data_IF_490495686874
#
_entry.id   IF_490495686874
#
_cell.length_a   1.000
_cell.length_b   1.000
_cell.length_c   1.000
_cell.angle_alpha   90.00
_cell.angle_beta   90.00
_cell.angle_gamma   90.00
#
_symmetry.space_group_name_H-M   'P 1'
#
loop_
_entity.id
_entity.type
_entity.pdbx_description
1 polymer ?
#
# COMPACT_ATOMS: atom_id res chain seq x y z
N UNK A 1 -1.52 19.16 -14.02
CA UNK A 1 -0.30 18.21 -13.45
C UNK A 1 -0.04 17.55 -14.83
N UNK A 2 -0.83 16.90 -15.90
CA UNK A 2 -0.42 16.27 -16.78
C UNK A 2 -1.73 17.04 -17.93
N UNK A 3 -0.76 16.77 -19.32
CA UNK A 3 -1.85 17.17 -20.60
C UNK A 3 -3.06 16.40 -21.15
N UNK A 4 -2.41 14.81 -21.06
CA UNK A 4 -3.63 13.44 -21.38
C UNK A 4 -3.53 12.98 -20.00
N UNK A 5 -4.66 12.07 -20.33
CA UNK A 5 -5.17 11.27 -19.65
C UNK A 5 -5.89 9.87 -20.20
N UNK A 6 -5.56 9.04 -20.30
CA UNK A 6 -6.18 7.42 -21.32
C UNK A 6 -6.40 6.78 -20.30
N UNK A 7 -7.88 6.35 -20.24
CA UNK A 7 -8.21 5.27 -19.77
C UNK A 7 -8.34 4.00 -20.32
N UNK A 8 -7.65 2.69 -20.46
CA UNK A 8 -7.57 1.75 -21.00
C UNK A 8 -8.63 0.95 -20.73
N UNK A 9 -9.04 -0.20 -21.73
CA UNK A 9 -10.22 -1.30 -21.67
C UNK A 9 -9.07 -2.56 -22.13
N UNK A 10 -8.50 -2.86 -22.87
CA UNK A 10 -7.50 -3.60 -22.98
C UNK A 10 -6.14 -3.66 -22.60
N UNK A 11 -5.26 -4.71 -22.90
CA UNK A 11 -3.88 -4.09 -22.30
C UNK A 11 -2.95 -3.84 -23.78
N UNK A 12 -3.36 -3.94 -24.97
CA UNK A 12 -2.98 -3.78 -25.97
C UNK A 12 -2.97 -2.58 -26.34
N UNK A 13 -3.89 -1.65 -25.75
CA UNK A 13 -4.44 -0.35 -25.76
C UNK A 13 -3.16 -0.02 -25.34
N UNK A 14 -2.82 -0.15 -23.55
CA UNK A 14 -1.95 0.22 -23.30
C UNK A 14 -0.97 0.42 -23.45
N UNK A 15 -0.03 -1.00 -24.06
CA UNK A 15 1.04 -0.86 -24.57
C UNK A 15 1.51 -0.53 -25.78
N UNK A 16 0.53 0.07 -26.73
CA UNK A 16 0.74 0.89 -27.97
C UNK A 16 1.00 1.82 -27.07
N UNK A 17 0.18 2.67 -26.31
CA UNK A 17 -0.03 3.64 -25.91
C UNK A 17 1.83 4.40 -25.31
N UNK A 18 2.23 3.17 -24.46
CA UNK A 18 3.72 3.01 -23.91
C UNK A 18 4.76 3.36 -25.12
N UNK A 19 4.28 2.90 -26.17
CA UNK A 19 5.58 2.97 -26.84
C UNK A 19 5.37 4.03 -27.67
N UNK A 20 4.60 4.37 -28.31
CA UNK A 20 4.30 5.78 -28.82
C UNK A 20 4.80 7.30 -27.50
N UNK A 21 4.33 7.59 -26.60
CA UNK A 21 4.64 8.21 -25.70
C UNK A 21 6.20 7.92 -24.54
N UNK A 22 6.55 6.64 -24.76
CA UNK A 22 7.53 6.19 -24.10
C UNK A 22 7.54 6.51 -22.84
N UNK A 23 9.13 8.01 -22.80
CA UNK A 23 9.66 8.90 -21.32
C UNK A 23 8.07 9.60 -20.95
N UNK A 24 7.31 10.05 -21.79
CA UNK A 24 6.60 11.64 -21.58
C UNK A 24 5.23 10.49 -20.64
N UNK A 25 4.94 9.04 -21.15
CA UNK A 25 4.08 8.79 -20.49
C UNK A 25 4.03 8.21 -19.03
N UNK A 26 3.58 7.98 -18.27
CA UNK A 26 3.47 6.85 -17.03
C UNK A 26 2.10 6.42 -17.14
N UNK A 27 2.22 5.10 -16.31
CA UNK A 27 1.13 3.91 -15.90
C UNK A 27 0.36 4.64 -14.24
N UNK A 28 -0.88 4.96 -14.72
CA UNK A 28 -1.78 4.91 -13.34
C UNK A 28 -2.39 3.58 -12.55
N UNK A 29 -1.86 2.96 -11.67
CA UNK A 29 -2.21 1.68 -10.68
C UNK A 29 -3.21 2.77 -9.55
N UNK A 30 -2.54 2.30 -8.77
CA UNK A 30 -2.71 3.23 -7.50
C UNK A 30 -2.43 4.90 -7.67
N UNK A 31 -1.55 5.46 -8.03
CA UNK A 31 -1.27 6.57 -8.65
C UNK A 31 -0.50 7.32 -7.17
N UNK A 32 -0.63 6.74 -6.00
CA UNK A 32 -0.17 7.38 -4.42
C UNK A 32 1.41 7.92 -4.42
N UNK A 33 2.20 7.26 -5.18
CA UNK A 33 3.88 8.25 -5.79
C UNK A 33 3.31 8.78 -6.70
N UNK A 34 3.11 8.63 -8.28
CA UNK A 34 3.30 9.40 -9.25
C UNK A 34 2.59 10.69 -9.16
N UNK A 35 1.71 11.31 -8.04
CA UNK A 35 0.80 12.25 -7.73
C UNK A 35 1.65 12.96 -7.03
N UNK A 36 2.42 12.44 -6.11
CA UNK A 36 3.22 13.33 -5.35
C UNK A 36 4.86 13.69 -5.75
N UNK A 37 5.17 12.94 -6.52
CA UNK A 37 6.40 13.20 -7.15
C UNK A 37 6.19 14.36 -8.70
N UNK A 38 4.70 14.41 -9.52
CA UNK A 38 4.24 15.46 -10.06
C UNK A 38 3.85 16.57 -9.54
N UNK A 39 3.16 16.50 -8.20
CA UNK A 39 2.73 17.79 -7.44
C UNK A 39 4.46 18.79 -7.06
N UNK A 40 5.09 17.70 -6.42
CA UNK A 40 6.64 18.46 -6.38
C UNK A 40 7.61 18.41 -7.66
N UNK A 41 7.04 18.28 -8.68
CA UNK A 41 7.89 18.53 -9.60
C UNK A 41 8.98 17.45 -9.86
N UNK A 42 9.41 16.86 -8.66
CA UNK A 42 10.20 15.79 -9.04
C UNK A 42 10.67 15.18 -10.49
N UNK A 43 9.66 14.72 -11.20
CA UNK A 43 9.39 13.61 -12.06
C UNK A 43 9.11 15.07 -13.20
N UNK A 44 9.52 15.43 -13.75
CA UNK A 44 9.65 16.43 -15.32
C UNK A 44 9.03 15.44 -16.28
N UNK A 45 8.33 16.34 -17.38
CA UNK A 45 8.39 15.87 -18.85
C UNK A 45 7.42 14.31 -19.16
N UNK A 46 6.55 14.49 -17.96
CA UNK A 46 5.47 13.78 -18.18
C UNK A 46 3.83 14.49 -18.79
N UNK A 47 3.87 14.07 -20.25
CA UNK A 47 2.52 15.04 -20.57
C UNK A 47 1.45 14.06 -20.56
N UNK A 48 1.69 12.60 -20.27
CA UNK A 48 0.34 11.69 -20.46
C UNK A 48 0.23 10.45 -19.26
N UNK A 49 -1.18 10.47 -18.85
CA UNK A 49 -1.15 9.02 -17.46
C UNK A 49 -1.97 8.25 -18.83
N UNK A 50 -1.49 7.00 -18.17
CA UNK A 50 -2.12 5.77 -18.80
C UNK A 50 -2.25 4.97 -17.67
N UNK A 51 -4.03 5.06 -17.76
CA UNK A 51 -4.61 4.14 -16.19
C UNK A 51 -5.31 2.89 -16.69
N UNK A 52 -4.77 2.10 -15.67
CA UNK A 52 -5.18 0.35 -16.39
C UNK A 52 -6.11 -0.14 -15.41
N UNK A 53 -6.51 1.11 -14.33
CA UNK A 53 -7.01 0.06 -13.06
C UNK A 53 -8.63 -0.06 -13.76
N UNK A 54 -9.19 -0.24 -15.38
CA UNK A 54 -10.15 -0.93 -15.71
C UNK A 54 -9.63 -2.34 -16.91
N UNK A 55 -8.38 -2.32 -16.46
CA UNK A 55 -8.35 -3.51 -17.13
C UNK A 55 -8.77 -4.69 -16.89
N UNK A 56 -9.15 -5.52 -17.15
CA UNK A 56 -9.66 -7.05 -16.02
C UNK A 56 -8.60 -7.91 -15.36
N UNK A 57 -8.84 -8.73 -14.69
CA UNK A 57 -8.15 -9.45 -14.34
C UNK A 57 -6.76 -9.68 -13.70
N UNK A 58 -6.50 -8.33 -13.45
CA UNK A 58 -5.00 -7.70 -13.20
C UNK A 58 -5.20 -7.35 -11.62
N UNK A 59 -5.82 -7.39 -10.91
CA UNK A 59 -6.15 -7.19 -9.35
C UNK A 59 -6.19 -9.19 -8.67
N UNK A 60 -6.02 -9.76 -9.77
CA UNK A 60 -5.57 -11.09 -8.78
C UNK A 60 -4.52 -11.50 -8.22
N UNK A 61 -5.16 -12.34 -7.23
CA UNK A 61 -3.84 -12.97 -6.32
C UNK A 61 -4.52 -14.52 -6.83
N UNK A 62 -3.08 -15.40 -7.33
CA UNK A 62 -3.49 -16.68 -7.72
C UNK A 62 -2.16 -17.60 -7.53
N UNK A 63 -2.47 -18.93 -6.95
CA UNK A 63 -1.95 -19.85 -6.90
C UNK A 63 -1.84 -21.27 -8.07
N UNK A 64 -0.70 -21.00 -8.76
CA UNK A 64 -0.44 -22.12 -9.79
C UNK A 64 -0.13 -23.42 -9.30
N UNK A 65 -0.35 -24.56 -10.14
CA UNK A 65 -0.35 -25.87 -9.85
C UNK A 65 1.48 -26.37 -9.64
N UNK A 66 2.38 -24.83 -10.02
CA UNK A 66 3.44 -25.78 -9.41
C UNK A 66 3.80 -25.41 -8.07
N UNK A 67 2.75 -24.32 -7.45
CA UNK A 67 3.15 -23.51 -6.06
C UNK A 67 3.40 -22.56 -5.94
N UNK A 68 3.44 -22.07 -7.22
CA UNK A 68 3.93 -20.63 -7.53
C UNK A 68 2.75 -19.21 -6.73
N UNK A 69 3.19 -18.54 -6.23
CA UNK A 69 1.62 -17.23 -6.19
C UNK A 69 2.00 -16.31 -7.20
N UNK A 70 1.01 -15.73 -8.02
CA UNK A 70 1.00 -15.02 -8.60
C UNK A 70 0.35 -13.44 -8.24
N UNK A 71 0.73 -11.99 -8.44
CA UNK A 71 -0.05 -11.02 -8.09
C UNK A 71 0.27 -9.87 -9.66
N UNK A 72 -1.18 -9.88 -9.55
CA UNK A 72 -0.98 -9.30 -10.83
C UNK A 72 -0.96 -7.54 -10.14
N UNK A 73 -0.53 -6.26 -11.33
CA UNK A 73 -0.11 -4.77 -11.01
C UNK A 73 -1.33 -4.51 -10.55
N UNK A 74 -2.78 -4.26 -10.23
CA UNK A 74 -3.34 -4.16 -9.60
C UNK A 74 -3.45 -4.71 -7.86
N UNK A 75 -2.75 -5.22 -8.01
CA UNK A 75 -3.34 -6.01 -6.41
C UNK A 75 -2.46 -5.03 -5.50
N UNK A 76 -3.58 -4.39 -4.68
CA UNK A 76 -3.79 -3.61 -3.57
C UNK A 76 -2.45 -4.15 -2.35
N UNK A 77 -2.09 -3.31 -1.37
CA UNK A 77 -1.86 -3.84 -0.23
C UNK A 77 -2.70 -4.49 0.54
N UNK A 78 -4.08 -4.13 0.62
CA UNK A 78 -5.16 -4.50 1.57
C UNK A 78 -5.37 -5.71 0.75
N UNK A 79 -5.63 -6.00 -0.42
CA UNK A 79 -6.29 -6.97 -0.84
C UNK A 79 -4.66 -8.40 -0.18
N UNK A 80 -3.56 -7.98 -0.33
CA UNK A 80 -2.59 -9.00 0.03
C UNK A 80 -2.67 -8.93 1.88
N UNK A 81 -3.24 -7.72 2.37
CA UNK A 81 -3.24 -8.05 4.02
C UNK A 81 -4.62 -9.11 4.17
N UNK A 82 -5.55 -9.14 3.38
CA UNK A 82 -7.08 -9.27 3.68
C UNK A 82 -6.72 -11.69 2.86
N UNK A 83 -6.05 -11.32 2.20
CA UNK A 83 -5.55 -12.79 1.17
C UNK A 83 -5.28 -13.95 2.57
N UNK A 84 -6.29 -14.62 2.60
CA UNK A 84 -5.81 -16.27 3.53
C UNK A 84 -4.54 -16.96 2.99
N UNK A 85 -4.54 -16.88 1.59
CA UNK A 85 -3.33 -17.50 0.68
C UNK A 85 -2.24 -16.76 1.39
N UNK A 86 -2.01 -15.29 1.29
CA UNK A 86 -0.97 -14.76 1.51
C UNK A 86 -0.67 -14.57 2.80
N UNK A 87 -1.44 -14.76 4.03
CA UNK A 87 -1.27 -14.49 5.14
C UNK A 87 -0.98 -15.96 5.67
N UNK A 88 -1.42 -17.09 4.53
CA UNK A 88 -0.99 -18.46 5.17
C UNK A 88 0.38 -18.89 4.22
N UNK A 89 0.76 -18.28 3.19
CA UNK A 89 2.02 -18.43 2.63
C UNK A 89 2.87 -18.13 2.03
N UNK A 90 2.72 -16.96 2.30
CA UNK A 90 3.44 -15.66 2.45
C UNK A 90 3.46 -14.24 3.40
N UNK A 91 3.49 -14.90 4.86
CA UNK A 91 3.42 -14.34 5.79
C UNK A 91 4.01 -12.80 5.72
N UNK A 92 5.78 -13.03 5.52
CA UNK A 92 6.16 -11.56 5.53
C UNK A 92 5.59 -10.70 5.00
N UNK A 93 5.34 -10.92 3.46
CA UNK A 93 4.33 -9.93 2.47
C UNK A 93 3.09 -9.19 3.07
N UNK A 94 2.54 -10.77 3.39
CA UNK A 94 1.26 -9.68 4.47
C UNK A 94 1.28 -8.66 5.39
N UNK A 95 2.78 -8.98 6.38
CA UNK A 95 2.69 -8.19 7.17
C UNK A 95 3.70 -6.78 7.24
N UNK A 96 4.53 -6.92 5.77
CA UNK A 96 4.62 -5.95 4.70
C UNK A 96 3.46 -5.00 4.47
N UNK A 97 2.83 -5.49 3.91
CA UNK A 97 2.02 -4.90 3.56
C UNK A 97 0.93 -3.79 4.54
N UNK A 98 0.83 -4.79 5.37
CA UNK A 98 0.05 -3.96 6.98
C UNK A 98 0.64 -2.60 7.22
N UNK A 99 2.32 -3.05 6.95
CA UNK A 99 3.31 -1.84 7.53
C UNK A 99 3.13 -0.38 6.86
N UNK A 100 2.60 -0.41 5.30
CA UNK A 100 2.89 0.28 4.39
C UNK A 100 1.52 1.58 5.03
N UNK A 101 1.70 2.84 4.87
CA UNK A 101 0.86 3.60 5.14
C UNK A 101 -0.07 4.09 6.38
N UNK A 102 -1.51 4.31 5.96
CA UNK A 102 -2.40 3.14 6.20
C UNK A 102 -3.39 2.93 5.24
N UNK A 103 -4.63 2.17 6.42
CA UNK A 103 -5.47 1.86 5.61
C UNK A 103 -6.30 2.12 4.50
N UNK A 104 -6.70 3.70 4.20
CA UNK A 104 -6.82 4.45 3.18
C UNK A 104 -5.74 4.73 2.08
N UNK A 105 -4.54 4.48 2.07
CA UNK A 105 -3.43 4.31 0.93
C UNK A 105 -3.31 2.91 0.62
N UNK A 106 -3.84 1.97 1.34
CA UNK A 106 -3.17 0.83 1.32
C UNK A 106 -4.57 0.17 0.03
N UNK A 107 -5.84 0.53 0.19
CA UNK A 107 -6.77 0.83 -0.79
C UNK A 107 -6.46 0.88 -1.99
N UNK A 108 -5.69 2.02 -2.48
CA UNK A 108 -5.21 2.01 -3.72
C UNK A 108 -3.65 1.65 -3.81
N UNK A 109 -3.01 2.09 -2.91
CA UNK A 109 -1.67 1.80 -2.87
C UNK A 109 -0.98 0.30 -4.05
N UNK A 110 -0.68 -0.31 -4.97
CA UNK A 110 -0.13 -1.64 -5.24
C UNK A 110 0.82 -2.11 -5.32
N UNK A 111 1.25 -3.59 -4.76
CA UNK A 111 2.72 -4.08 -4.74
C UNK A 111 3.70 -3.69 -5.70
N UNK A 112 2.84 -3.93 -7.00
CA UNK A 112 3.60 -3.68 -8.58
C UNK A 112 4.07 -2.17 -8.32
N UNK A 113 2.93 -1.23 -8.20
CA UNK A 113 3.66 0.32 -7.96
C UNK A 113 5.22 0.20 -6.94
N UNK A 114 4.66 0.16 -5.86
CA UNK A 114 5.52 0.15 -4.61
C UNK A 114 7.03 -0.68 -5.39
N UNK A 115 7.07 -1.91 -6.20
CA UNK A 115 8.24 -2.00 -6.57
C UNK A 115 8.76 -1.13 -7.70
N UNK A 116 7.91 -0.91 -7.94
CA UNK A 116 8.51 -0.06 -9.62
C UNK A 116 8.96 1.87 -8.95
N UNK A 117 8.42 2.07 -7.97
CA UNK A 117 8.93 3.43 -7.48
C UNK A 117 10.72 3.45 -7.05
N UNK A 118 10.70 1.62 -6.62
CA UNK A 118 12.33 1.24 -6.36
C UNK A 118 13.47 2.02 -5.39
N UNK A 119 12.42 2.63 -4.20
CA UNK A 119 12.99 3.45 -2.95
C UNK A 119 13.27 2.25 -2.37
N UNK A 120 14.93 2.33 -1.77
CA UNK A 120 15.66 0.52 -0.93
C UNK A 120 14.70 1.01 0.75
N UNK A 121 13.56 1.95 0.92
CA UNK A 121 12.86 2.18 2.01
C UNK A 121 11.29 1.47 1.97
N UNK A 122 10.81 0.96 0.37
CA UNK A 122 9.82 0.34 -0.31
C UNK A 122 9.83 -0.90 0.53
N UNK A 123 7.94 -0.82 1.92
CA UNK A 123 8.61 -2.12 3.02
C UNK A 123 8.18 -3.39 2.43
N UNK A 124 7.36 -3.83 1.07
CA UNK A 124 6.99 -4.77 0.14
C UNK A 124 8.23 -5.52 -0.39
N UNK A 125 8.93 -4.53 -0.83
CA UNK A 125 10.79 -5.04 -1.37
C UNK A 125 11.63 -6.32 -1.01
N UNK A 126 11.51 -5.87 0.44
CA UNK A 126 12.13 -6.90 1.64
C UNK A 126 11.76 -8.15 1.44
N UNK A 127 10.30 -8.40 1.76
CA UNK A 127 9.93 -10.15 1.31
C UNK A 127 10.02 -10.66 0.17
N UNK A 128 9.69 -9.72 -0.67
CA UNK A 128 9.37 -10.35 -2.28
C UNK A 128 11.06 -10.79 -2.14
N UNK A 129 11.65 -10.20 -2.11
CA UNK A 129 13.14 -10.39 -2.42
C UNK A 129 13.50 -11.40 -1.35
N UNK A 130 12.97 -11.87 -0.06
CA UNK A 130 13.44 -13.02 0.64
C UNK A 130 12.96 -14.21 0.07
N UNK A 131 11.56 -14.00 -0.62
CA UNK A 131 10.79 -14.87 -1.22
C UNK A 131 11.00 -15.23 -2.63
N UNK A 132 12.46 -14.93 -3.14
CA UNK A 132 12.85 -15.09 -4.54
C UNK A 132 12.23 -14.83 -5.69
N UNK A 133 11.17 -13.74 -5.82
CA UNK A 133 10.39 -13.66 -6.25
C UNK A 133 11.00 -13.04 -8.09
N UNK A 134 10.11 -12.94 -9.16
CA UNK A 134 10.75 -12.65 -10.37
C UNK A 134 8.94 -11.91 -10.68
N UNK A 135 9.65 -10.65 -11.36
CA UNK A 135 8.49 -9.54 -12.27
C UNK A 135 8.84 -10.40 -13.70
N UNK A 136 7.37 -10.72 -14.20
CA UNK A 136 6.89 -10.51 -15.91
C UNK A 136 6.57 -8.92 -16.26
N UNK A 137 7.82 -8.30 -17.18
CA UNK A 137 7.95 -7.04 -18.12
C UNK A 137 6.92 -7.30 -19.44
N UNK A 138 6.34 -6.97 -19.86
CA UNK A 138 5.94 -6.73 -21.27
C UNK A 138 5.58 -5.54 -22.14
N UNK A 139 6.02 -5.98 -23.41
CA UNK A 139 5.84 -4.50 -24.15
C UNK A 139 5.21 -5.20 -25.34
N UNK A 140 4.92 -4.04 -26.71
CA UNK A 140 4.57 -4.91 -27.77
C UNK A 140 5.66 -5.81 -28.74
N UNK A 141 6.88 -5.68 -28.02
CA UNK A 141 7.72 -6.34 -28.81
C UNK A 141 7.73 -7.68 -27.93
N UNK A 142 6.91 -8.21 -26.90
CA UNK A 142 7.06 -9.28 -26.43
C UNK A 142 7.15 -8.72 -24.58
N UNK A 143 7.39 -10.02 -24.07
CA UNK A 143 7.59 -10.67 -22.69
C UNK A 143 8.90 -11.00 -22.34
N UNK A 144 9.40 -10.67 -20.94
CA UNK A 144 10.58 -11.20 -20.60
C UNK A 144 10.49 -11.44 -18.20
N UNK A 145 10.86 -12.30 -18.30
CA UNK A 145 10.77 -12.55 -16.81
C UNK A 145 12.24 -12.18 -16.39
N UNK A 146 12.23 -11.28 -15.06
CA UNK A 146 13.51 -10.83 -14.37
C UNK A 146 13.58 -11.24 -13.04
N UNK A 147 14.40 -11.92 -12.52
CA UNK A 147 14.24 -11.88 -11.08
C UNK A 147 14.64 -10.61 -10.60
N UNK A 148 13.70 -10.22 -9.12
CA UNK A 148 13.80 -9.56 -8.36
C UNK A 148 14.96 -9.36 -7.62
N UNK A 149 15.97 -9.80 -7.30
CA UNK A 149 17.28 -9.24 -7.09
C UNK A 149 18.11 -8.36 -8.54
N UNK A 150 17.76 -8.81 -9.95
CA UNK A 150 18.19 -8.31 -11.17
C UNK A 150 17.49 -7.04 -11.91
N UNK A 151 15.98 -6.76 -10.73
CA UNK A 151 15.44 -5.95 -11.40
C UNK A 151 15.66 -4.01 -10.17
N UNK A 152 16.69 -3.84 -9.50
CA UNK A 152 17.08 -2.69 -9.17
C UNK A 152 18.37 -2.37 -9.71
N UNK A 153 19.07 -1.34 -10.12
CA UNK A 153 20.12 -0.53 -10.63
C UNK A 153 20.49 0.38 -9.78
N UNK A 154 19.72 0.93 -8.98
CA UNK A 154 20.15 1.61 -7.64
C UNK A 154 18.72 2.08 -6.70
N UNK A 155 19.16 3.42 -6.64
CA UNK A 155 18.44 4.43 -6.11
C UNK A 155 17.17 4.55 -6.86
N UNK A 156 15.65 4.33 -6.37
CA UNK A 156 14.82 4.74 -7.54
C UNK A 156 15.29 4.22 -9.41
N UNK A 157 15.94 3.20 -9.34
CA UNK A 157 16.27 2.63 -10.61
C UNK A 157 16.29 1.45 -10.79
N UNK A 158 15.44 1.16 -11.95
CA UNK A 158 14.99 -0.40 -12.25
C UNK A 158 15.77 -0.60 -14.02
N UNK A 159 15.63 -1.85 -14.01
CA UNK A 159 15.66 -2.40 -15.57
C UNK A 159 14.52 -2.15 -16.62
N UNK A 160 13.49 -1.75 -16.12
CA UNK A 160 11.96 -1.37 -16.92
C UNK A 160 11.99 -0.25 -17.75
N UNK A 161 11.78 -0.67 -18.86
CA UNK A 161 12.30 0.14 -20.40
C UNK A 161 11.01 1.03 -20.35
N UNK A 162 10.55 2.35 -21.01
CA UNK A 162 9.64 3.34 -20.81
C UNK A 162 8.36 3.12 -21.37
N UNK A 163 8.70 1.87 -22.51
CA UNK A 163 7.62 1.06 -22.76
C UNK A 163 6.86 -0.51 -22.93
N UNK A 164 7.89 -0.61 -21.27
CA UNK A 164 7.19 -1.95 -20.69
C UNK A 164 6.11 -1.43 -19.99
N UNK A 165 5.51 -2.66 -19.28
CA UNK A 165 4.58 -2.38 -18.15
C UNK A 165 5.09 -3.87 -17.45
N UNK A 166 5.25 -3.81 -16.00
CA UNK A 166 5.28 -4.69 -15.17
C UNK A 166 3.63 -5.49 -15.01
N UNK A 167 3.08 -6.96 -15.28
CA UNK A 167 2.28 -7.65 -15.54
C UNK A 167 2.22 -8.56 -14.74
N UNK A 168 3.21 -9.03 -13.94
CA UNK A 168 2.85 -10.26 -12.89
C UNK A 168 4.52 -9.93 -11.90
N UNK A 169 3.88 -10.70 -10.75
CA UNK A 169 4.94 -10.80 -9.54
C UNK A 169 4.62 -12.62 -9.28
N UNK A 170 5.44 -13.14 -9.38
CA UNK A 170 5.58 -14.54 -9.13
C UNK A 170 6.76 -14.55 -8.10
N UNK A 171 6.28 -15.94 -7.10
CA UNK A 171 7.22 -16.38 -6.16
C UNK A 171 6.67 -17.54 -5.55
N UNK A 172 7.66 -18.47 -5.15
CA UNK A 172 7.51 -19.42 -4.64
C UNK A 172 6.33 -19.30 -2.93
N UNK A 173 4.92 -20.34 -3.09
CA UNK A 173 4.93 -20.40 -1.48
C UNK A 173 5.21 -20.93 -0.64
N UNK A 174 5.71 -20.36 0.53
CA UNK A 174 6.06 -20.89 1.41
C UNK A 174 5.89 -22.35 1.99
N UNK A 175 6.39 -23.70 1.89
CA UNK A 175 6.33 -24.69 2.13
C UNK A 175 5.86 -24.87 4.07
N UNK A 176 5.20 -25.95 4.62
CA UNK A 176 4.88 -26.29 5.84
C UNK A 176 5.92 -26.35 6.55
N UNK A 177 7.49 -26.62 6.34
CA UNK A 177 8.35 -26.14 7.06
C UNK A 177 9.28 -25.01 7.30
N UNK A 178 8.54 -24.48 6.40
CA UNK A 178 9.09 -22.79 6.28
C UNK A 178 8.18 -22.16 6.95
N UNK A 179 9.03 -20.91 7.50
CA UNK A 179 8.46 -19.87 8.42
C UNK A 179 9.18 -18.73 8.01
N UNK A 180 8.32 -17.78 8.37
CA UNK A 180 9.06 -16.26 7.88
C UNK A 180 8.29 -15.44 8.67
N UNK A 181 8.89 -13.92 8.87
CA UNK A 181 8.46 -12.92 9.45
C UNK A 181 9.56 -11.83 8.63
N UNK A 182 8.21 -10.26 8.54
CA UNK A 182 8.96 -9.66 8.57
C UNK A 182 8.65 -8.26 9.37
N UNK A 183 9.93 -7.67 9.84
CA UNK A 183 9.39 -6.97 10.99
C UNK A 183 10.03 -5.38 10.37
N UNK A 184 9.84 -4.12 10.96
CA UNK A 184 9.88 -2.88 10.10
C UNK A 184 10.32 -2.29 11.58
N UNK A 185 11.51 -1.57 11.40
CA UNK A 185 11.47 -0.27 12.60
C UNK A 185 11.24 0.82 11.91
N UNK A 186 10.44 2.04 12.46
CA UNK A 186 9.98 3.04 12.12
C UNK A 186 10.17 4.13 13.18
N UNK A 187 9.80 5.36 13.21
CA UNK A 187 9.88 6.65 13.81
C UNK A 187 8.34 6.59 14.86
N UNK A 188 7.50 6.35 13.87
CA UNK A 188 6.19 5.98 14.29
C UNK A 188 5.52 4.69 14.08
N UNK A 189 4.37 4.55 14.49
CA UNK A 189 3.24 3.06 14.37
C UNK A 189 3.13 3.05 13.08
N UNK A 190 2.12 4.25 12.49
CA UNK A 190 1.61 4.45 10.52
C UNK A 190 2.41 5.16 10.17
N UNK A 191 2.36 5.43 8.59
CA UNK A 191 2.54 6.50 7.86
C UNK A 191 4.35 6.83 8.16
N UNK A 192 5.08 6.44 8.43
CA UNK A 192 6.23 6.42 8.40
C UNK A 192 6.82 5.27 6.98
N UNK A 193 8.11 5.79 7.08
CA UNK A 193 9.31 5.28 5.77
C UNK A 193 10.12 4.42 7.18
N UNK A 194 10.94 3.20 7.26
CA UNK A 194 11.50 2.31 7.03
C UNK A 194 12.62 2.84 8.01
N UNK A 195 13.27 2.73 8.91
CA UNK A 195 14.71 3.00 9.31
C UNK A 195 15.46 1.61 8.95
N UNK A 196 14.23 0.55 8.93
CA UNK A 196 15.30 -0.52 8.98
C UNK A 196 13.76 -1.41 8.64
N UNK A 197 14.33 -2.38 7.61
CA UNK A 197 13.23 -3.33 7.67
C UNK A 197 13.79 -4.82 7.56
N UNK A 198 13.38 -6.07 7.83
CA UNK A 198 14.25 -7.35 7.34
C UNK A 198 13.01 -7.74 7.33
N UNK A 199 13.20 -8.97 6.46
CA UNK A 199 12.59 -10.45 6.49
C UNK A 199 13.24 -11.22 6.18
N UNK A 200 13.10 -12.14 7.20
CA UNK A 200 13.08 -13.52 7.88
C UNK A 200 12.70 -14.51 6.98
N UNK A 201 13.40 -15.66 6.43
CA UNK A 201 12.73 -16.82 6.10
C UNK A 201 13.37 -18.03 6.67
N UNK A 202 13.10 -19.03 6.99
CA UNK A 202 13.76 -20.05 7.30
C UNK A 202 13.27 -21.66 6.92
N UNK A 203 13.55 -22.87 6.64
CA UNK A 203 13.37 -23.64 6.07
C UNK A 203 13.84 -24.71 7.53
N UNK A 204 13.16 -24.99 7.97
CA UNK A 204 13.02 -25.95 9.58
C UNK A 204 13.08 -27.60 8.94
N UNK A 205 14.07 -28.16 9.75
CA UNK A 205 13.33 -30.08 9.70
C UNK A 205 12.77 -30.71 10.74
N UNK A 206 12.16 -31.53 11.08
CA UNK A 206 11.73 -31.82 12.67
C UNK A 206 12.63 -32.31 13.51
N UNK A 207 14.08 -31.70 13.70
CA UNK A 207 14.29 -31.56 14.64
C UNK A 207 14.87 -30.01 14.87
N UNK A 208 13.95 -29.29 14.07
CA UNK A 208 14.65 -27.88 14.24
C UNK A 208 15.85 -27.04 13.96
N UNK A 209 16.58 -27.96 12.98
CA UNK A 209 17.44 -27.47 12.00
C UNK A 209 17.63 -26.85 11.05
N UNK A 210 17.97 -26.10 10.66
CA UNK A 210 18.20 -25.26 9.61
C UNK A 210 18.47 -25.56 8.48
N UNK A 211 17.48 -25.99 7.68
CA UNK A 211 17.82 -26.58 6.28
C UNK A 211 18.38 -25.69 5.20
N UNK A 212 17.68 -24.39 5.19
CA UNK A 212 18.02 -23.38 4.14
C UNK A 212 17.33 -21.96 5.05
N UNK A 213 18.50 -20.60 5.05
CA UNK A 213 17.74 -19.43 5.26
C UNK A 213 17.61 -18.23 4.50
N UNK A 214 16.95 -17.30 3.90
CA UNK A 214 16.96 -16.19 3.23
C UNK A 214 16.64 -14.99 4.06
N UNK A 215 17.41 -14.15 4.19
CA UNK A 215 17.23 -12.84 4.43
C UNK A 215 17.73 -11.40 4.21
N UNK A 216 16.56 -11.00 3.86
CA UNK A 216 16.65 -9.47 3.32
C UNK A 216 16.35 -8.64 3.88
N UNK A 217 17.25 -7.28 3.72
CA UNK A 217 17.07 -6.29 4.60
C UNK A 217 16.91 -4.78 3.69
N UNK A 218 16.04 -3.85 3.78
CA UNK A 218 15.52 -2.94 3.75
C UNK A 218 16.10 -1.82 4.11
N UNK A 219 16.38 -0.63 3.90
CA UNK A 219 16.70 0.95 4.15
C UNK A 219 17.85 0.95 4.46
N UNK A 220 18.76 -0.06 4.30
CA UNK A 220 20.28 0.00 4.39
C UNK A 220 21.63 -0.64 3.66
N UNK A 221 20.86 -0.39 2.36
CA UNK A 221 21.66 0.04 1.55
C UNK A 221 20.90 0.70 0.27
N UNK A 222 21.71 1.14 -0.66
CA UNK A 222 20.88 1.96 -1.98
C UNK A 222 19.91 0.82 -2.83
N UNK A 223 20.04 -0.81 -2.69
CA UNK A 223 18.85 -1.40 -2.91
C UNK A 223 18.49 -2.32 -1.75
N UNK A 224 17.55 -3.28 -1.97
CA UNK A 224 17.64 -4.34 -0.43
C UNK A 224 18.73 -5.30 -0.89
N UNK A 225 19.23 -5.48 0.12
CA UNK A 225 20.33 -6.47 -0.25
C UNK A 225 20.14 -7.39 0.76
N UNK A 226 20.14 -8.31 0.45
CA UNK A 226 20.44 -10.13 0.63
C UNK A 226 21.37 -10.08 1.58
N UNK A 227 21.90 -10.73 3.20
CA UNK A 227 22.42 -11.27 4.40
C UNK A 227 23.30 -12.62 3.87
N UNK A 228 23.77 -13.04 2.60
CA UNK A 228 24.29 -14.40 2.12
C UNK A 228 25.30 -15.16 3.09
N UNK A 229 26.06 -14.43 4.09
CA UNK A 229 27.29 -14.60 5.10
C UNK A 229 25.98 -15.27 6.17
N UNK A 230 25.04 -14.57 6.67
CA UNK A 230 23.97 -14.80 7.63
C UNK A 230 23.03 -16.14 7.40
N UNK A 231 22.80 -16.34 5.80
CA UNK A 231 21.93 -17.73 5.33
C UNK A 231 22.80 -18.49 5.45
N UNK A 232 23.96 -18.66 4.72
CA UNK A 232 25.17 -19.77 4.80
C UNK A 232 24.95 -20.51 6.17
N UNK A 233 25.82 -19.17 7.20
CA UNK A 233 26.14 -19.64 8.42
C UNK A 233 24.58 -20.18 9.45
N UNK A 234 23.66 -20.15 9.08
CA UNK A 234 22.59 -20.58 9.79
C UNK A 234 22.13 -21.87 9.34
N UNK A 235 22.79 -22.51 8.19
CA UNK A 235 22.31 -23.73 7.42
C UNK A 235 23.04 -24.59 8.26
N UNK A 236 22.25 -25.73 8.56
CA UNK A 236 22.62 -26.68 9.24
C UNK A 236 22.92 -26.85 10.83
N UNK A 237 22.41 -25.37 11.44
CA UNK A 237 22.26 -24.80 12.80
C UNK A 237 21.18 -25.38 13.58
N UNK A 238 21.36 -25.71 14.62
CA UNK A 238 19.85 -25.34 15.45
C UNK A 238 19.84 -23.94 16.12
N UNK A 239 18.59 -23.14 16.18
CA UNK A 239 18.45 -22.20 16.40
C UNK A 239 18.82 -21.42 17.89
N UNK A 240 19.83 -21.56 18.50
CA UNK A 240 19.83 -21.22 20.09
C UNK A 240 20.28 -19.70 20.23
N UNK A 241 20.12 -19.36 21.59
CA UNK A 241 20.60 -17.72 21.69
C UNK A 241 22.10 -17.38 20.98
N UNK A 242 23.07 -18.38 20.93
CA UNK A 242 24.64 -17.84 20.13
C UNK A 242 24.36 -17.76 19.26
N UNK A 243 23.24 -18.32 18.15
CA UNK A 243 23.05 -18.55 16.91
C UNK A 243 22.31 -17.49 16.28
N UNK A 244 22.02 -17.11 16.97
CA UNK A 244 20.81 -15.62 16.72
C UNK A 244 22.04 -14.88 16.27
N UNK A 245 22.70 -14.80 17.65
CA UNK A 245 23.62 -13.36 18.07
C UNK A 245 24.58 -13.19 16.56
N UNK A 246 25.29 -14.89 16.08
CA UNK A 246 26.03 -14.53 15.18
C UNK A 246 25.41 -14.36 13.84
N UNK A 247 24.31 -14.43 13.63
CA UNK A 247 23.46 -14.22 12.31
C UNK A 247 23.33 -12.70 12.42
N UNK A 248 22.60 -12.20 13.53
CA UNK A 248 22.53 -10.86 13.39
C UNK A 248 23.39 -10.18 13.17
N UNK A 249 24.86 -10.38 13.86
CA UNK A 249 26.43 -10.10 13.46
C UNK A 249 26.73 -9.91 11.84
N UNK A 250 26.50 -10.99 11.29
CA UNK A 250 26.64 -11.49 10.10
C UNK A 250 25.95 -10.58 8.71
N UNK A 251 24.44 -9.98 9.82
CA UNK A 251 23.18 -9.67 9.10
C UNK A 251 23.71 -7.74 8.75
N UNK A 252 24.00 -7.55 9.62
CA UNK A 252 25.09 -6.38 10.21
C UNK A 252 25.91 -5.60 9.06
N UNK A 253 26.68 -7.03 9.10
CA UNK A 253 27.85 -6.95 7.83
C UNK A 253 27.63 -6.64 6.64
N UNK A 254 26.23 -7.36 6.17
CA UNK A 254 25.55 -6.99 4.45
C UNK A 254 25.08 -5.41 4.37
N UNK A 255 25.10 -4.48 5.56
CA UNK A 255 24.40 -3.44 5.30
C UNK A 255 25.22 -2.31 4.94
N UNK A 256 24.78 -1.17 4.56
CA UNK A 256 26.04 -0.45 4.22
C UNK A 256 25.14 1.40 4.13
N UNK A 257 24.18 1.59 5.39
CA UNK A 257 23.29 2.35 5.50
C UNK A 257 24.13 3.95 5.61
N UNK A 258 23.25 4.95 5.57
CA UNK A 258 23.52 6.41 4.95
C UNK A 258 22.89 6.81 6.42
N UNK A 259 23.64 8.11 7.06
CA UNK A 259 23.05 9.08 7.94
C UNK A 259 22.09 10.17 6.98
N UNK A 260 20.91 10.33 7.79
CA UNK A 260 19.81 10.87 7.18
C UNK A 260 18.86 11.44 8.73
N UNK A 261 17.81 12.11 8.40
CA UNK A 261 16.65 12.38 9.28
C UNK A 261 16.49 11.30 9.73
N UNK A 262 16.55 10.34 9.64
CA UNK A 262 15.73 9.13 10.10
C UNK A 262 16.17 8.39 11.71
N UNK A 263 17.80 8.14 10.94
CA UNK A 263 18.71 8.06 11.94
C UNK A 263 19.95 8.24 11.71
N UNK A 264 20.82 7.75 12.39
CA UNK A 264 22.61 7.79 12.28
C UNK A 264 22.46 6.75 11.48
N UNK A 265 23.72 6.37 10.43
CA UNK A 265 24.21 4.62 10.19
C UNK A 265 24.54 3.99 11.05
N UNK A 266 25.26 4.23 12.02
CA UNK A 266 25.61 3.37 13.39
C UNK A 266 24.56 3.01 14.18
N UNK A 267 23.37 3.56 14.22
CA UNK A 267 22.49 3.02 14.59
C UNK A 267 21.44 2.14 13.77
N UNK A 268 21.71 2.61 12.29
CA UNK A 268 20.77 1.36 11.65
C UNK A 268 21.53 -0.23 11.48
N UNK A 269 22.84 0.38 11.49
CA UNK A 269 23.81 -0.84 11.14
C UNK A 269 23.49 -1.82 12.82
N UNK A 270 23.27 -1.25 14.12
CA UNK A 270 22.99 -2.06 15.22
C UNK A 270 21.08 -2.51 15.60
N UNK A 271 20.48 -1.64 14.44
CA UNK A 271 18.75 -2.19 14.34
C UNK A 271 18.97 -3.49 13.55
N UNK A 272 19.93 -3.36 12.43
CA UNK A 272 20.20 -4.38 11.81
C UNK A 272 20.15 -5.80 12.47
N UNK A 273 20.85 -5.96 13.21
CA UNK A 273 21.87 -6.65 13.86
C UNK A 273 20.09 -7.23 14.98
N UNK A 274 20.27 -6.15 15.49
CA UNK A 274 18.63 -6.44 16.37
C UNK A 274 17.46 -6.96 16.11
N UNK A 275 17.07 -6.29 14.81
CA UNK A 275 15.82 -6.88 13.87
C UNK A 275 15.90 -8.19 13.66
N UNK A 276 16.96 -8.23 12.90
CA UNK A 276 17.31 -9.87 12.56
C UNK A 276 17.15 -10.63 13.60
N UNK A 277 17.81 -10.47 14.90
CA UNK A 277 17.81 -11.28 16.13
C UNK A 277 16.16 -11.53 16.63
N UNK A 278 15.53 -10.26 16.72
CA UNK A 278 13.69 -10.51 17.08
C UNK A 278 12.77 -11.50 16.09
N UNK A 279 13.21 -11.14 14.96
CA UNK A 279 12.86 -12.01 13.33
C UNK A 279 13.02 -13.34 13.57
N UNK A 280 14.24 -14.00 14.13
CA UNK A 280 14.49 -15.50 14.19
C UNK A 280 13.95 -15.95 16.07
N UNK A 281 14.30 -15.11 16.42
CA UNK A 281 13.80 -15.49 18.02
C UNK A 281 11.72 -15.77 17.68
N UNK A 282 11.62 -14.48 17.43
CA UNK A 282 9.68 -14.89 17.33
C UNK A 282 9.37 -16.20 16.38
N UNK A 283 10.34 -16.60 15.38
CA UNK A 283 10.14 -17.61 14.68
C UNK A 283 10.28 -19.10 15.63
N UNK A 284 11.30 -19.07 16.20
CA UNK A 284 11.89 -20.35 17.23
C UNK A 284 10.21 -19.80 18.36
N UNK A 285 10.21 -19.03 18.84
CA UNK A 285 8.74 -18.94 19.99
C UNK A 285 7.66 -19.48 19.03
N UNK A 286 7.60 -19.34 17.64
CA UNK A 286 6.19 -20.01 17.11
C UNK A 286 5.43 -18.61 16.88
N UNK A 287 5.85 -17.56 17.16
CA UNK A 287 5.29 -16.05 17.57
C UNK A 287 4.89 -14.91 15.70
N UNK A 288 5.95 -15.86 15.14
CA UNK A 288 6.27 -14.86 13.81
C UNK A 288 4.48 -14.23 13.34
N UNK A 289 3.23 -14.49 13.89
CA UNK A 289 2.22 -14.43 13.40
C UNK A 289 2.22 -13.12 14.37
N UNK A 290 2.19 -12.26 15.70
CA UNK A 290 1.87 -11.81 16.41
C UNK A 290 2.24 -10.35 15.79
N UNK A 291 2.87 -9.74 14.40
CA UNK A 291 2.47 -8.55 14.18
C UNK A 291 1.34 -7.73 13.49
N UNK A 292 0.69 -8.90 13.07
CA UNK A 292 -0.66 -9.17 12.17
C UNK A 292 -1.66 -9.66 12.73
N UNK A 293 -2.66 -8.63 12.62
CA UNK A 293 -3.99 -8.96 13.50
C UNK A 293 -4.32 -10.22 12.60
N UNK A 294 -5.73 -11.31 13.72
CA UNK A 294 -6.14 -11.61 13.17
C UNK A 294 -7.53 -11.41 12.04
N UNK A 295 -8.09 -10.41 12.56
CA UNK A 295 -8.74 -9.78 12.07
C UNK A 295 -8.09 -8.26 11.53
N UNK A 296 -7.43 -7.70 10.43
CA UNK A 296 -7.11 -6.50 9.99
C UNK A 296 -8.27 -5.50 9.92
N UNK A 297 -8.53 -4.09 10.29
CA UNK A 297 -8.82 -3.29 9.89
C UNK A 297 -8.70 -2.50 8.44
N UNK A 298 -9.35 -2.74 7.31
CA UNK A 298 -8.55 -2.23 6.31
C UNK A 298 -9.36 -1.26 5.07
N UNK A 299 -10.70 -0.76 6.13
CA UNK A 299 -11.65 0.50 5.45
C UNK A 299 -12.45 0.37 4.17
N UNK A 300 -12.33 -1.31 3.75
CA UNK A 300 -13.19 -1.50 2.73
C UNK A 300 -14.35 -1.92 2.30
N UNK A 301 -14.83 -1.61 3.59
CA UNK A 301 -16.49 -1.89 3.27
C UNK A 301 -16.60 -3.41 3.39
N UNK A 302 -17.71 -3.76 3.46
CA UNK A 302 -18.36 -5.14 3.51
C UNK A 302 -18.61 -5.53 2.00
N UNK A 303 -18.18 -4.66 0.83
CA UNK A 303 -18.04 -5.85 -0.31
C UNK A 303 -16.11 -5.39 -0.65
N UNK A 304 -15.43 -6.52 -0.75
CA UNK A 304 -14.37 -6.07 -1.61
C UNK A 304 -14.99 -5.80 -3.19
N UNK A 305 -14.52 -4.25 -3.30
CA UNK A 305 -14.88 -4.27 -4.74
C UNK A 305 -13.76 -4.25 -5.80
N UNK A 306 -14.01 -4.90 -6.56
CA UNK A 306 -12.87 -5.30 -7.82
C UNK A 306 -13.43 -3.18 -8.34
N UNK A 307 -12.19 -3.10 -8.59
CA UNK A 307 -12.59 -1.52 -9.26
C UNK A 307 -13.82 -1.39 -10.24
N UNK A 308 -14.39 -0.49 -10.26
CA UNK A 308 -15.73 -0.90 -11.55
C UNK A 308 -15.11 -0.96 -12.77
N UNK A 309 -15.77 -1.92 -12.68
CA UNK A 309 -15.52 -2.85 -14.92
C UNK A 309 -16.41 -1.82 -15.29
N UNK A 310 -15.93 -1.23 -16.29
CA UNK A 310 -16.31 -0.37 -17.51
C UNK A 310 -17.49 -1.08 -17.34
N UNK A 311 -19.01 -1.12 -17.53
CA UNK A 311 -20.44 -1.36 -18.40
C UNK A 311 -19.57 -2.15 -20.27
N UNK A 312 -19.50 -3.12 -20.05
CA UNK A 312 -19.33 -3.99 -21.52
C UNK A 312 -19.75 -3.10 -22.62
N UNK A 313 -19.02 -1.82 -23.27
CA UNK A 313 -19.82 -1.86 -24.55
C UNK A 313 -18.37 -0.53 -24.97
N UNK A 314 -18.41 1.04 -23.81
CA UNK A 314 -17.53 1.68 -23.79
C UNK A 314 -16.09 1.63 -23.95
N UNK A 315 -15.96 2.06 -25.38
CA UNK A 315 -14.67 2.62 -26.19
C UNK A 315 -13.96 2.98 -25.19
N UNK A 316 -12.26 3.17 -25.12
CA UNK A 316 -11.13 4.09 -23.99
C UNK A 316 -11.77 5.82 -24.48
N UNK A 317 -11.53 5.70 -22.75
CA UNK A 317 -12.07 7.40 -23.35
C UNK A 317 -10.74 8.40 -23.16
N UNK A 318 -10.56 8.52 -24.49
CA UNK A 318 -9.39 9.65 -24.79
C UNK A 318 -10.13 10.74 -24.21
N UNK A 319 -9.79 11.08 -23.00
CA UNK A 319 -10.73 12.18 -22.25
C UNK A 319 -11.27 13.64 -23.10
N UNK A 320 -11.96 13.17 -23.09
CA UNK A 320 -13.17 14.48 -24.12
C UNK A 320 -13.46 15.54 -22.87
N UNK A 321 -12.82 15.16 -22.07
CA UNK A 321 -12.70 16.57 -21.11
C UNK A 321 -14.11 16.53 -19.85
N UNK A 322 -15.17 15.36 -19.90
CA UNK A 322 -15.77 15.10 -19.25
C UNK A 322 -15.50 14.10 -18.27
N UNK A 323 -15.99 14.41 -17.12
CA UNK A 323 -15.94 13.18 -15.81
C UNK A 323 -17.43 13.22 -15.93
N UNK A 324 -18.08 12.04 -15.53
CA UNK A 324 -19.35 11.61 -15.30
C UNK A 324 -19.58 10.64 -14.12
N UNK A 325 -20.04 11.13 -13.02
CA UNK A 325 -19.77 10.04 -11.48
C UNK A 325 -20.77 10.44 -10.74
N UNK A 326 -21.24 9.74 -10.25
CA UNK A 326 -22.29 9.33 -8.87
C UNK A 326 -21.52 10.21 -7.44
N UNK A 327 -21.78 11.17 -6.96
CA UNK A 327 -21.73 11.56 -5.62
C UNK A 327 -22.50 12.35 -5.05
N UNK A 328 -22.46 11.58 -3.75
CA UNK A 328 -23.69 11.57 -2.88
C UNK A 328 -25.32 11.22 -3.25
N UNK A 329 -24.75 10.02 -4.57
CA UNK A 329 -26.38 9.49 -4.61
C UNK A 329 -26.69 10.69 -6.19
N UNK A 330 -25.98 11.60 -6.44
CA UNK A 330 -26.81 12.47 -7.45
C UNK A 330 -25.72 12.27 -8.25
N UNK A 331 -26.38 12.00 -9.47
CA UNK A 331 -25.09 11.89 -11.23
C UNK A 331 -24.77 13.32 -11.19
N UNK A 332 -23.39 13.57 -11.93
CA UNK A 332 -22.92 14.49 -12.26
C UNK A 332 -21.79 14.33 -13.24
N UNK A 333 -22.36 15.94 -14.31
CA UNK A 333 -21.48 15.35 -15.49
C UNK A 333 -20.44 16.80 -15.44
N UNK A 334 -19.30 16.77 -15.44
CA UNK A 334 -18.45 17.91 -15.22
C UNK A 334 -17.33 18.24 -16.11
N UNK A 335 -17.78 19.77 -16.90
CA UNK A 335 -16.41 19.12 -18.22
C UNK A 335 -15.20 19.65 -17.50
N UNK A 336 -14.45 19.88 -16.64
CA UNK A 336 -13.43 20.48 -15.95
C UNK A 336 -12.50 19.19 -14.81
N UNK A 337 -11.56 19.64 -14.92
CA UNK A 337 -11.27 18.32 -13.85
C UNK A 337 -10.28 17.60 -14.07
N UNK A 338 -9.76 17.56 -15.35
CA UNK A 338 -9.51 16.22 -15.85
C UNK A 338 -7.42 16.01 -15.73
N UNK A 339 -7.42 17.70 -14.94
CA UNK A 339 -5.75 17.52 -14.57
C UNK A 339 -5.62 17.95 -12.82
N UNK A 340 -6.56 17.81 -12.54
CA UNK A 340 -6.91 17.52 -11.11
C UNK A 340 -6.52 16.21 -10.59
N UNK A 341 -6.11 16.76 -8.98
CA UNK A 341 -6.60 15.76 -7.89
C UNK A 341 -8.12 15.52 -7.27
N UNK A 342 -8.46 13.97 -7.45
CA UNK A 342 -9.64 14.06 -6.77
C UNK A 342 -10.64 14.77 -5.84
N UNK A 343 -9.38 15.04 -4.52
CA UNK A 343 -9.60 16.23 -4.01
C UNK A 343 -10.34 17.62 -4.41
N UNK A 344 -9.53 18.24 -5.09
CA UNK A 344 -9.36 19.56 -6.23
C UNK A 344 -10.39 19.27 -6.83
N UNK A 345 -11.22 18.39 -7.13
CA UNK A 345 -12.39 18.27 -8.47
C UNK A 345 -13.48 18.23 -7.51
N UNK A 346 -13.30 17.43 -6.12
CA UNK A 346 -14.42 17.38 -5.69
C UNK A 346 -14.80 19.00 -4.70
N UNK A 347 -13.91 19.64 -4.30
CA UNK A 347 -13.85 20.80 -4.11
C UNK A 347 -14.20 22.33 -4.67
N UNK A 348 -13.84 21.97 -5.91
CA UNK A 348 -13.59 23.33 -7.19
C UNK A 348 -14.61 23.02 -8.24
N UNK A 349 -14.79 21.88 -8.44
CA UNK A 349 -15.42 21.88 -9.73
C UNK A 349 -16.77 20.93 -9.19
N UNK A 350 -17.11 20.15 -8.45
CA UNK A 350 -18.23 19.81 -8.17
C UNK A 350 -19.02 20.31 -6.42
N UNK A 351 -18.28 21.41 -6.18
CA UNK A 351 -18.03 22.19 -4.55
C UNK A 351 -18.82 22.04 -3.62
N UNK A 352 -17.85 20.89 -3.52
CA UNK A 352 -18.23 19.90 -1.69
C UNK A 352 -17.12 20.14 -0.97
N UNK A 353 -16.90 21.42 -0.65
CA UNK A 353 -15.57 21.86 -0.10
C UNK A 353 -15.58 20.91 1.45
N UNK A 354 -16.49 20.40 1.82
CA UNK A 354 -16.63 19.58 3.00
C UNK A 354 -15.49 18.64 3.53
N UNK A 355 -14.99 17.67 2.09
CA UNK A 355 -13.40 16.96 2.28
C UNK A 355 -12.53 18.47 1.88
N UNK A 356 -11.70 18.21 3.08
CA UNK A 356 -10.72 18.98 3.46
C UNK A 356 -9.30 18.82 2.82
N UNK A 357 -8.37 19.96 2.53
CA UNK A 357 -7.02 19.90 1.92
C UNK A 357 -5.74 19.98 3.05
N UNK A 358 -5.51 19.29 3.57
CA UNK A 358 -4.72 19.39 4.92
C UNK A 358 -2.77 19.19 4.04
N UNK A 359 -2.27 18.28 3.93
CA UNK A 359 -0.95 17.73 3.43
C UNK A 359 -1.15 17.53 1.85
N UNK A 360 -2.30 17.50 1.38
CA UNK A 360 -2.01 16.99 -0.28
C UNK A 360 -0.65 15.77 -0.59
N UNK A 361 -0.36 15.54 0.58
CA UNK A 361 0.58 13.91 0.42
C UNK A 361 0.03 12.96 0.74
N UNK A 362 -0.97 12.67 1.26
CA UNK A 362 -1.32 10.91 1.43
C UNK A 362 -1.06 10.43 2.97
N UNK A 363 -0.90 11.88 4.02
CA UNK A 363 -0.49 11.78 5.32
C UNK A 363 -1.43 11.72 6.25
N UNK A 364 -2.31 12.92 6.17
CA UNK A 364 -3.06 13.39 7.17
C UNK A 364 -4.86 13.08 7.27
N UNK A 365 -4.83 12.38 6.31
CA UNK A 365 -6.77 11.69 6.30
C UNK A 365 -7.92 12.82 6.02
N UNK A 366 -7.29 14.18 6.39
CA UNK A 366 -8.34 15.25 6.17
C UNK A 366 -9.49 15.11 4.88
N UNK A 367 -8.65 14.17 3.72
CA UNK A 367 -9.19 14.10 3.14
C UNK A 367 -10.09 12.85 2.36
N UNK A 368 -10.02 12.37 3.26
CA UNK A 368 -10.74 10.79 3.02
C UNK A 368 -12.12 10.88 2.43
N UNK A 369 -12.54 10.22 1.21
CA UNK A 369 -13.55 9.84 1.39
C UNK A 369 -13.88 8.34 0.80
N UNK A 370 -15.32 7.77 0.68
CA UNK A 370 -15.43 6.41 -0.14
C UNK A 370 -15.98 6.54 -1.72
N UNK A 371 -14.28 5.83 -1.93
CA UNK A 371 -14.15 5.76 -3.53
C UNK A 371 -14.96 4.21 -4.15
N UNK A 372 -16.23 3.96 -4.39
CA UNK A 372 -16.59 2.62 -4.87
C UNK A 372 -16.69 1.65 -3.54
N UNK A 373 -17.11 2.71 -2.32
CA UNK A 373 -17.33 1.76 -0.79
C UNK A 373 -16.19 2.00 -0.43
N UNK A 374 -14.83 1.88 -1.16
CA UNK A 374 -13.30 1.83 0.29
C UNK A 374 -13.11 3.06 0.47
N UNK A 375 -12.43 3.24 1.84
CA UNK A 375 -12.10 4.62 1.99
C UNK A 375 -10.62 4.76 1.18
N UNK A 376 -10.76 6.23 0.80
CA UNK A 376 -8.98 6.39 0.14
C UNK A 376 -8.70 7.88 0.20
N UNK A 377 -7.63 8.43 -0.02
CA UNK A 377 -7.32 9.64 0.22
C UNK A 377 -7.55 10.17 -0.72
N UNK A 378 -8.40 10.89 -1.43
CA UNK A 378 -8.76 11.76 -2.65
C UNK A 378 -7.51 12.89 -2.68
N UNK A 379 -6.92 13.14 -2.27
CA UNK A 379 -5.03 13.77 -2.83
C UNK A 379 -4.21 13.09 -3.35
N UNK A 380 -4.25 11.70 -3.33
CA UNK A 380 -3.52 10.79 -4.07
C UNK A 380 -4.61 10.04 -5.37
N UNK A 381 -5.66 10.49 -5.63
CA UNK A 381 -6.40 9.85 -6.82
C UNK A 381 -6.09 10.93 -7.68
N UNK A 382 -6.08 10.74 -8.90
CA UNK A 382 -6.57 11.45 -10.23
C UNK A 382 -7.88 11.42 -10.69
N UNK A 383 -8.17 12.96 -10.54
CA UNK A 383 -10.05 12.90 -10.89
C UNK A 383 -10.66 12.33 -12.26
N UNK A 384 -10.00 12.04 -12.96
CA UNK A 384 -10.53 11.14 -14.15
C UNK A 384 -10.52 9.86 -13.61
N UNK A 385 -10.02 9.59 -12.52
CA UNK A 385 -10.55 7.98 -11.89
C UNK A 385 -11.73 7.62 -11.15
N UNK A 386 -12.47 9.10 -11.22
CA UNK A 386 -14.09 9.51 -10.96
C UNK A 386 -15.04 9.01 -11.92
N UNK A 387 -14.62 8.57 -12.94
CA UNK A 387 -15.48 8.65 -14.10
C UNK A 387 -16.08 7.14 -14.00
N UNK A 388 -17.73 7.31 -13.83
CA UNK A 388 -18.35 6.15 -13.74
C UNK A 388 -18.09 5.79 -12.68
N UNK A 389 -17.82 6.34 -11.28
CA UNK A 389 -17.24 5.53 -9.73
C UNK A 389 -18.44 6.56 -9.07
N UNK A 390 -18.64 5.71 -8.12
CA UNK A 390 -19.39 6.08 -6.79
C UNK A 390 -18.71 6.58 -5.72
N UNK A 391 -18.93 7.83 -5.34
CA UNK A 391 -18.14 8.94 -4.36
C UNK A 391 -19.11 8.93 -3.09
N UNK A 392 -18.68 8.60 -1.61
CA UNK A 392 -19.41 9.19 -0.44
C UNK A 392 -18.55 10.64 0.01
N UNK A 393 -18.72 11.44 0.34
CA UNK A 393 -18.35 12.57 0.87
C UNK A 393 -18.86 13.23 2.75
N UNK A 394 -18.31 13.72 2.97
CA UNK A 394 -19.06 13.71 4.19
C UNK A 394 -20.30 14.50 4.32
N UNK A 395 -20.06 15.50 3.11
CA UNK A 395 -22.04 15.66 2.62
C UNK A 395 -22.94 14.99 2.30
N UNK A 396 -22.56 13.58 2.47
CA UNK A 396 -23.19 12.39 1.99
C UNK A 396 -23.34 11.63 3.40
N UNK A 397 -22.42 11.98 4.39
CA UNK A 397 -22.45 10.71 5.60
C UNK A 397 -23.95 10.80 6.58
N UNK A 398 -24.62 11.88 6.23
CA UNK A 398 -26.15 11.81 7.09
C UNK A 398 -26.99 11.56 6.24
N UNK A 399 -28.53 10.83 6.63
CA UNK A 399 -28.97 9.80 6.09
C UNK A 399 -30.34 10.26 6.12
N UNK A 400 -31.10 10.91 4.74
CA UNK A 400 -32.63 11.58 5.26
C UNK A 400 -32.38 12.93 6.33
N UNK A 401 -31.26 13.21 6.23
CA UNK A 401 -31.05 14.84 7.27
C UNK A 401 -30.42 14.51 8.54
N UNK A 402 -30.89 12.97 9.21
CA UNK A 402 -30.43 12.72 10.08
C UNK A 402 -28.67 12.15 9.96
N UNK A 403 -27.67 12.95 11.49
CA UNK A 403 -26.46 12.63 11.16
C UNK A 403 -26.27 11.38 11.67
N UNK A 404 -24.92 10.79 11.11
CA UNK A 404 -24.98 9.40 11.32
C UNK A 404 -24.35 9.10 12.92
N UNK A 405 -24.51 7.77 13.18
CA UNK A 405 -24.28 7.97 14.81
C UNK A 405 -22.58 8.62 14.94
N UNK A 406 -21.47 8.02 14.72
CA UNK A 406 -20.56 8.72 14.75
C UNK A 406 -20.71 10.38 14.75
N UNK A 407 -21.13 11.03 13.54
CA UNK A 407 -21.36 12.59 13.95
C UNK A 407 -22.12 12.62 15.68
N UNK A 408 -23.27 12.43 16.00
CA UNK A 408 -23.65 12.66 17.00
C UNK A 408 -22.12 12.29 18.37
N UNK A 409 -22.19 11.37 18.31
CA UNK A 409 -21.12 10.76 19.44
C UNK A 409 -20.13 11.86 19.44
N UNK A 410 -19.55 12.34 18.22
CA UNK A 410 -18.26 14.05 18.34
C UNK A 410 -19.08 14.94 18.92
N UNK A 411 -20.39 15.05 18.56
CA UNK A 411 -20.84 16.39 19.35
C UNK A 411 -21.21 16.23 20.69
N UNK A 412 -21.08 14.89 21.07
CA UNK A 412 -22.00 14.49 22.71
C UNK A 412 -20.07 14.78 23.22
N UNK A 413 -19.25 13.80 22.62
CA UNK A 413 -18.13 13.87 23.31
C UNK A 413 -16.82 15.27 23.33
N UNK A 414 -17.53 16.13 23.07
CA UNK A 414 -17.28 17.46 22.16
C UNK A 414 -15.31 17.45 21.66
N UNK A 415 -15.60 16.44 20.64
CA UNK A 415 -14.75 15.74 19.94
C UNK A 415 -13.97 16.48 19.03
N UNK A 416 -14.37 17.66 18.77
CA UNK A 416 -13.63 18.99 17.83
C UNK A 416 -13.58 20.13 18.71
N UNK A 417 -11.93 20.69 17.98
CA UNK A 417 -11.42 21.89 18.15
C UNK A 417 -11.46 23.03 17.12
N UNK A 418 -10.57 22.89 16.33
CA UNK A 418 -10.89 23.98 14.81
C UNK A 418 -11.74 23.20 13.82
N UNK A 419 -12.09 21.81 14.00
CA UNK A 419 -12.98 21.23 12.79
C UNK A 419 -12.62 20.62 11.81
N UNK A 420 -11.14 20.74 11.31
CA UNK A 420 -10.67 21.07 10.20
C UNK A 420 -10.08 19.39 9.42
N UNK A 421 -9.64 18.79 10.82
CA UNK A 421 -9.59 17.47 10.66
C UNK A 421 -10.70 16.21 10.46
N UNK A 422 -11.94 17.09 10.99
CA UNK A 422 -13.11 16.33 11.26
C UNK A 422 -14.01 15.22 10.46
N UNK A 423 -13.84 15.90 9.22
CA UNK A 423 -14.51 15.14 7.79
C UNK A 423 -13.85 14.05 8.18
N UNK A 424 -12.38 14.39 7.46
CA UNK A 424 -11.51 12.65 6.99
C UNK A 424 -11.75 11.68 8.61
N UNK A 425 -12.05 12.19 10.15
CA UNK A 425 -11.99 10.82 10.88
C UNK A 425 -13.26 10.68 10.94
N UNK A 426 -14.74 11.50 11.09
CA UNK A 426 -15.73 11.32 10.13
C UNK A 426 -15.96 10.06 9.36
N UNK A 427 -15.31 10.51 7.95
CA UNK A 427 -15.73 9.02 7.00
C UNK A 427 -14.73 7.86 7.35
N UNK A 428 -13.55 7.90 8.08
CA UNK A 428 -12.91 6.52 8.85
C UNK A 428 -13.58 5.93 9.57
N UNK A 429 -14.27 6.75 10.08
CA UNK A 429 -14.99 6.05 11.70
C UNK A 429 -16.41 5.18 10.81
N UNK A 430 -17.06 5.88 10.26
CA UNK A 430 -17.95 5.32 9.66
C UNK A 430 -17.85 4.07 8.82
N UNK A 431 -17.07 4.11 8.36
CA UNK A 431 -16.42 2.66 7.09
C UNK A 431 -15.47 2.04 8.10
N UNK A 432 -14.87 2.09 9.39
CA UNK A 432 -14.79 1.36 9.98
C UNK A 432 -16.08 0.72 11.14
N UNK A 433 -17.15 1.32 11.25
CA UNK A 433 -17.93 0.68 11.96
C UNK A 433 -19.26 0.20 10.77
N UNK A 434 -19.30 0.67 9.69
CA UNK A 434 -19.55 -0.45 8.46
C UNK A 434 -19.11 -1.78 8.72
N UNK A 435 -17.37 -2.42 8.62
CA UNK A 435 -16.76 -2.89 8.70
C UNK A 435 -16.62 -3.95 9.85
N UNK A 436 -16.52 -3.22 10.91
CA UNK A 436 -17.29 -4.01 12.46
C UNK A 436 -17.45 -3.02 13.18
N UNK A 437 -18.73 -3.10 13.37
CA UNK A 437 -19.85 -2.60 14.01
C UNK A 437 -19.83 -2.12 15.83
N UNK A 438 -18.90 -2.62 16.45
CA UNK A 438 -18.52 -2.99 17.57
C UNK A 438 -16.86 -3.05 17.88
N UNK A 439 -16.16 -1.98 17.26
CA UNK A 439 -14.72 -2.21 17.28
C UNK A 439 -14.34 -2.17 18.77
N UNK A 440 -13.17 -2.38 19.01
CA UNK A 440 -12.67 -2.75 20.28
C UNK A 440 -11.29 -1.07 20.04
N UNK A 441 -10.99 -0.65 21.05
CA UNK A 441 -9.78 0.21 20.90
C UNK A 441 -8.57 -0.11 19.98
N UNK A 442 -8.02 -1.08 20.24
CA UNK A 442 -6.98 -1.25 19.16
C UNK A 442 -7.35 -1.30 17.46
N UNK A 443 -8.48 -1.93 17.50
CA UNK A 443 -9.49 -1.83 15.62
C UNK A 443 -9.71 0.11 15.66
N UNK A 444 -10.25 0.26 16.51
CA UNK A 444 -10.38 2.13 16.68
C UNK A 444 -8.99 2.90 16.17
N UNK A 445 -8.03 2.11 17.14
CA UNK A 445 -6.69 3.10 16.59
C UNK A 445 -6.30 2.52 15.41
N UNK A 446 -6.33 1.53 14.59
CA UNK A 446 -6.09 1.02 13.81
C UNK A 446 -6.63 1.77 12.73
N UNK A 447 -7.98 1.96 12.71
CA UNK A 447 -8.63 2.71 11.54
C UNK A 447 -8.43 4.31 11.53
N UNK A 448 -8.04 4.99 12.22
CA UNK A 448 -7.92 6.44 12.18
C UNK A 448 -5.74 6.45 11.86
N UNK A 449 -5.71 5.44 11.82
CA UNK A 449 -3.90 5.46 11.53
C UNK A 449 -3.54 6.58 10.56
N UNK A 450 -4.19 6.74 9.87
CA UNK A 450 -4.34 7.33 8.39
C UNK A 450 -4.97 8.73 9.18
N UNK A 451 -5.32 9.13 9.92
CA UNK A 451 -6.25 10.65 10.21
C UNK A 451 -5.60 11.40 11.49
N UNK A 452 -4.78 12.86 11.04
CA UNK A 452 -4.05 13.65 11.87
C UNK A 452 -4.84 14.22 12.76
N UNK A 453 -4.55 14.68 14.23
CA UNK A 453 -5.08 15.81 14.51
C UNK A 453 -4.62 16.71 15.28
N UNK A 454 -3.97 18.23 15.23
CA UNK A 454 -3.17 18.16 15.92
C UNK A 454 -3.90 19.24 17.16
N UNK A 455 -4.70 19.38 17.35
CA UNK A 455 -6.02 20.29 18.55
C UNK A 455 -6.10 19.15 19.78
N UNK A 456 -6.78 17.91 19.17
CA UNK A 456 -8.00 17.55 20.11
C UNK A 456 -6.61 16.36 21.33
N UNK A 457 -5.68 16.38 20.92
CA UNK A 457 -5.13 14.88 21.82
C UNK A 457 -5.45 13.48 21.58
N UNK A 458 -6.57 13.59 20.71
CA UNK A 458 -7.04 12.02 20.25
C UNK A 458 -7.90 11.56 21.05
N UNK A 459 -7.87 12.11 22.20
CA UNK A 459 -9.03 11.44 23.76
C UNK A 459 -10.54 11.32 23.32
N UNK A 460 -10.92 12.42 22.89
CA UNK A 460 -12.06 13.01 22.87
C UNK A 460 -12.61 12.29 21.60
N UNK A 461 -12.37 12.26 20.25
CA UNK A 461 -12.18 11.26 19.21
C UNK A 461 -12.28 10.21 19.32
N UNK A 462 -11.34 9.51 20.61
CA UNK A 462 -11.21 7.67 20.71
C UNK A 462 -12.61 7.39 21.48
N UNK A 463 -12.58 8.40 22.76
CA UNK A 463 -14.19 8.04 22.96
C UNK A 463 -15.54 8.35 22.28
N UNK A 464 -15.92 9.09 21.10
CA UNK A 464 -16.86 9.05 20.87
C UNK A 464 -16.90 8.04 19.40
N UNK A 465 -16.21 7.67 19.14
CA UNK A 465 -15.51 6.18 18.54
C UNK A 465 -16.01 5.25 19.73
N UNK A 466 -15.57 4.96 20.43
CA UNK A 466 -15.98 4.11 21.39
C UNK A 466 -17.51 4.34 21.65
N UNK A 467 -18.32 5.64 22.00
CA UNK A 467 -19.50 5.74 21.99
C UNK A 467 -20.34 5.63 21.16
N UNK A 468 -19.99 5.74 19.78
CA UNK A 468 -20.45 5.19 18.83
C UNK A 468 -20.91 3.76 18.20
N UNK A 469 -19.85 2.90 18.69
CA UNK A 469 -19.70 1.41 18.76
C UNK A 469 -20.70 0.52 19.45
N UNK A 470 -21.30 1.27 20.80
CA UNK A 470 -22.14 0.97 21.84
C UNK A 470 -23.77 1.22 21.04
N UNK A 471 -23.96 1.98 20.16
CA UNK A 471 -25.24 2.64 19.74
C UNK A 471 -25.58 1.64 18.68
#
# INVERSE_FOLDING_TARGET
MWQQYYTVTTLDEALQLLAQQREKARIVAGATDLIIELERGVRKGIDALIDITRLPDLDKITLDEAGGIHLGPLVTHNQCVASPLIQQRALPLAQACWEVGAPQIRNRATVAGNLITASPANDTITPLMALDAVVTLISVNGQRSVPLREFYTGVRRTVLQPDEMLIDIAFPALQPSERGMFIKLALRRAQAISVVDVAVIVDLDQTQTVKSARIALGSVAPTIVRATDAETYLTGQTLTPGVLEQAGVLAQNAAHPIDDVRAPSEYRLDMVRIVTMRALRAIVAGEERGLLPAQPILLAGVRPHPLPLSKSGEGSNRGDGVIQTTINEIEYTIPTGQDKTLLRFLREDAGLPGTKEGCAEGECGACTVFLDGAAVMSCMVPAPCAHHAQITTIEGLAVEGAPHRLQQAFVAEAAVQCGYCTPGFLMSGAKLLEECPHPNKAEIAQAITGNLCRCTGYYKILAAFEKASKE
#
